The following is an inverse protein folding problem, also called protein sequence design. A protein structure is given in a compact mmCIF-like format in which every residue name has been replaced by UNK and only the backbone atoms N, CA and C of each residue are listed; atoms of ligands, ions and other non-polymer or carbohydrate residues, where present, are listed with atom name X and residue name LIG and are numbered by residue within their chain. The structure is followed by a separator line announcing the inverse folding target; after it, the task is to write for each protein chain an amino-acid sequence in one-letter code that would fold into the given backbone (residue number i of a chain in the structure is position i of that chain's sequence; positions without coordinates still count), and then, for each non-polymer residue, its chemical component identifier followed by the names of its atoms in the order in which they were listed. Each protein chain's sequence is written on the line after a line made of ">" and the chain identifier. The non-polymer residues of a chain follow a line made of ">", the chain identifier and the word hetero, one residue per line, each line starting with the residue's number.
data_IF_120842929332
#
_entry.id   IF_120842929332
#
_cell.length_a   1.000
_cell.length_b   1.000
_cell.length_c   1.000
_cell.angle_alpha   90.00
_cell.angle_beta   90.00
_cell.angle_gamma   90.00
#
_symmetry.space_group_name_H-M   'P 1'
#
loop_
_entity.id
_entity.type
_entity.pdbx_description
1 polymer ?
#
# COMPACT_ATOMS: atom_id res chain seq x y z
N UNK A 1 12.01 -12.30 -2.64
CA UNK A 1 11.82 -11.21 -2.92
C UNK A 1 11.29 -10.46 -1.17
N UNK A 2 11.15 -9.36 -1.62
CA UNK A 2 10.96 -8.25 0.00
C UNK A 2 9.87 -8.09 -0.39
N UNK A 3 8.47 -9.00 -1.36
CA UNK A 3 6.94 -8.36 -1.19
C UNK A 3 6.46 -9.68 -1.23
N UNK A 4 5.15 -9.25 -0.03
CA UNK A 4 4.19 -10.65 0.06
C UNK A 4 2.81 -9.83 -0.19
N UNK A 5 1.88 -10.59 -0.62
CA UNK A 5 0.72 -10.54 -1.12
C UNK A 5 -0.52 -10.92 -0.53
N UNK A 6 -1.29 -10.14 0.25
CA UNK A 6 -2.47 -10.79 0.87
C UNK A 6 -3.81 -10.09 0.63
N UNK A 7 -5.15 -10.53 0.63
CA UNK A 7 -6.11 -10.52 0.43
C UNK A 7 -7.10 -10.45 1.35
N UNK A 8 -8.26 -9.05 1.59
CA UNK A 8 -8.87 -9.15 2.50
C UNK A 8 -10.12 -8.76 1.81
N UNK A 9 -11.61 -9.20 2.19
CA UNK A 9 -12.56 -8.29 1.70
C UNK A 9 -12.98 -7.58 3.04
N UNK A 10 -12.32 -6.20 2.92
CA UNK A 10 -12.28 -5.33 4.02
C UNK A 10 -12.66 -3.78 3.42
N UNK A 11 -11.76 -3.23 2.69
CA UNK A 11 -11.32 -2.11 1.31
C UNK A 11 -11.56 -2.56 0.27
N UNK A 12 -12.51 -1.48 -0.27
CA UNK A 12 -12.24 -1.35 -1.99
C UNK A 12 -14.12 -2.36 -2.08
N UNK A 13 -14.26 -2.19 -3.53
CA UNK A 13 -15.36 -2.96 -3.78
C UNK A 13 -15.24 -4.45 -3.58
N UNK A 14 -14.52 -4.90 -4.10
CA UNK A 14 -14.08 -6.36 -4.04
C UNK A 14 -12.95 -6.93 -2.89
N UNK A 15 -12.78 -5.93 -1.88
CA UNK A 15 -11.86 -6.43 -0.77
C UNK A 15 -10.53 -5.03 -0.99
N UNK A 16 -9.65 -5.71 -0.35
CA UNK A 16 -8.17 -5.03 -0.20
C UNK A 16 -6.92 -6.08 -0.77
N UNK A 17 -5.81 -5.66 -1.03
CA UNK A 17 -4.92 -6.32 -1.20
C UNK A 17 -4.05 -5.37 -0.21
N UNK A 18 -3.18 -6.51 0.19
CA UNK A 18 -1.98 -5.69 1.02
C UNK A 18 -0.30 -6.33 0.76
N UNK A 19 0.17 -5.74 0.26
CA UNK A 19 1.61 -5.99 -0.18
C UNK A 19 2.83 -5.33 0.67
N UNK A 20 3.17 -6.54 1.20
CA UNK A 20 4.49 -6.52 2.57
C UNK A 20 5.53 -5.97 1.46
N UNK A 21 6.53 -5.38 2.21
CA UNK A 21 7.76 -4.77 1.40
C UNK A 21 8.72 -4.38 1.99
N UNK A 22 10.00 -4.17 1.86
CA UNK A 22 11.28 -4.11 2.89
C UNK A 22 11.09 -2.28 3.07
N UNK A 23 11.31 -1.88 2.21
CA UNK A 23 10.57 -0.49 2.35
C UNK A 23 9.82 0.44 2.02
N UNK A 24 8.55 0.78 2.40
CA UNK A 24 7.49 1.62 1.87
C UNK A 24 8.32 2.78 1.11
N UNK A 25 8.85 4.04 1.53
CA UNK A 25 9.59 4.85 0.48
C UNK A 25 10.05 4.51 -0.37
N UNK A 26 10.64 2.94 -0.69
CA UNK A 26 11.38 2.76 -1.94
C UNK A 26 10.15 2.34 -3.12
N UNK A 27 8.90 1.67 -2.44
CA UNK A 27 7.97 0.92 -2.63
C UNK A 27 7.18 2.26 -3.49
N UNK A 28 7.32 3.35 -2.70
CA UNK A 28 6.37 4.60 -2.98
C UNK A 28 6.80 5.09 -4.79
N UNK A 29 8.11 5.25 -4.37
CA UNK A 29 9.10 6.00 -5.41
C UNK A 29 8.53 5.37 -6.70
N UNK A 30 8.93 3.79 -6.63
CA UNK A 30 8.58 2.82 -7.94
C UNK A 30 7.15 2.74 -8.39
N UNK A 31 5.87 2.74 -7.87
CA UNK A 31 4.33 3.55 -7.60
C UNK A 31 4.23 4.65 -8.33
N UNK A 32 4.72 5.46 -8.27
CA UNK A 32 4.89 7.24 -8.62
C UNK A 32 5.45 7.35 -10.01
N UNK A 33 6.52 6.23 -10.81
CA UNK A 33 7.19 6.38 -11.90
C UNK A 33 6.14 5.87 -12.80
N UNK A 34 5.25 5.35 -12.00
CA UNK A 34 3.96 4.75 -12.79
C UNK A 34 2.68 4.72 -12.94
N UNK A 35 3.01 6.13 -12.42
CA UNK A 35 1.54 6.51 -11.97
C UNK A 35 0.17 7.10 -11.09
N UNK A 36 0.77 5.53 -10.05
CA UNK A 36 0.49 5.61 -8.60
C UNK A 36 0.59 6.90 -7.57
N UNK A 37 -0.27 6.81 -6.94
CA UNK A 37 -0.36 8.00 -5.88
C UNK A 37 -0.59 7.04 -4.58
N UNK A 38 0.28 7.85 -3.20
CA UNK A 38 -0.34 7.55 -2.05
C UNK A 38 -1.38 8.51 -1.41
N UNK A 39 -2.25 7.71 -0.38
CA UNK A 39 -3.15 8.46 0.26
C UNK A 39 -2.83 8.42 1.51
N UNK A 40 -1.77 9.33 1.43
CA UNK A 40 -1.22 10.25 2.89
C UNK A 40 -2.37 10.23 4.48
N UNK A 41 -3.14 10.37 3.69
CA UNK A 41 -4.76 10.19 4.97
C UNK A 41 -4.71 9.59 5.54
N UNK A 42 -4.33 8.04 5.14
CA UNK A 42 -4.36 6.81 5.62
C UNK A 42 -2.92 6.27 5.86
N UNK A 43 -2.00 6.84 6.04
CA UNK A 43 -0.44 6.66 6.66
C UNK A 43 -1.07 6.37 7.96
N UNK A 44 -0.06 5.00 8.05
CA UNK A 44 0.45 5.05 9.68
C UNK A 44 1.78 4.78 10.34
N UNK A 45 1.89 5.28 11.30
CA UNK A 45 3.47 5.42 11.53
C UNK A 45 3.90 4.68 13.28
N UNK A 46 4.87 4.11 13.03
CA UNK A 46 5.24 3.86 14.56
C UNK A 46 6.61 4.78 14.62
N UNK A 47 7.04 5.57 15.53
CA UNK A 47 7.43 6.55 16.02
C UNK A 47 7.71 7.20 14.73
N UNK A 48 8.73 7.95 13.71
CA UNK A 48 8.72 8.56 12.99
C UNK A 48 8.64 7.79 11.74
N UNK A 49 8.18 6.52 11.73
CA UNK A 49 8.75 5.63 10.44
C UNK A 49 7.28 5.04 9.45
N UNK A 50 6.98 5.42 8.58
CA UNK A 50 5.13 5.44 8.30
C UNK A 50 5.65 3.54 7.97
N UNK A 51 4.47 2.55 8.42
CA UNK A 51 4.70 1.33 8.61
C UNK A 51 3.36 0.96 7.75
N UNK A 52 2.38 1.69 6.92
CA UNK A 52 1.05 1.34 6.56
C UNK A 52 0.82 2.33 5.80
N UNK A 53 0.42 2.29 4.65
CA UNK A 53 -0.14 3.68 3.53
C UNK A 53 -1.10 2.67 2.68
N UNK A 54 -2.06 3.25 2.25
CA UNK A 54 -3.12 2.79 0.85
C UNK A 54 -2.50 3.73 -0.11
N UNK A 55 -2.80 3.07 -1.28
CA UNK A 55 -2.98 3.83 -2.69
C UNK A 55 -4.27 4.60 -2.73
N UNK A 56 -4.20 5.54 -3.93
CA UNK A 56 -5.26 6.22 -3.91
C UNK A 56 -6.44 5.84 -4.75
N UNK A 57 -5.70 4.98 -5.65
CA UNK A 57 -6.14 3.89 -6.65
C UNK A 57 -6.82 2.84 -6.20
N UNK A 58 -7.36 2.36 -6.97
CA UNK A 58 -8.20 0.97 -6.71
C UNK A 58 -8.10 0.35 -7.91
N UNK A 59 -7.76 -1.30 -7.96
CA UNK A 59 -7.60 -2.09 -9.27
C UNK A 59 -8.34 -3.25 -9.01
N UNK A 60 -9.11 -3.11 -10.21
CA UNK A 60 -10.24 -4.45 -10.44
C UNK A 60 -11.35 -3.93 -9.22
N UNK A 61 -11.47 -2.85 -8.11
CA UNK A 61 -11.82 -3.21 -7.35
C UNK A 61 -11.28 -3.30 -5.95
N UNK A 62 -10.30 -3.76 -5.95
CA UNK A 62 -9.66 -3.60 -5.20
C UNK A 62 -8.71 -2.76 -4.48
N UNK A 63 -9.08 -2.32 -3.13
CA UNK A 63 -8.29 -1.30 -2.60
C UNK A 63 -6.53 -1.92 -1.92
N UNK A 64 -5.76 -1.70 -2.71
CA UNK A 64 -4.38 -1.75 -2.29
C UNK A 64 -3.47 -0.65 -1.39
N UNK A 65 -2.79 -1.50 -0.40
CA UNK A 65 -2.54 -0.86 0.94
C UNK A 65 -0.76 -1.53 1.13
N UNK A 66 0.21 -0.63 1.15
CA UNK A 66 1.64 -0.74 1.42
C UNK A 66 1.80 -1.08 2.90
N UNK A 67 2.11 -2.35 3.54
CA UNK A 67 2.51 -2.73 4.57
C UNK A 67 4.48 -2.78 4.49
N UNK A 68 5.11 -1.78 5.64
CA UNK A 68 6.40 -2.43 5.80
C UNK A 68 6.50 -3.37 6.83
N UNK A 69 7.45 -4.32 6.09
CA UNK A 69 8.14 -5.63 6.90
C UNK A 69 8.90 -5.39 7.66
#
# INVERSE_FOLDING_TARGET
>A
SGVEVMKSPYLGKNGHIAVKTNSIPRAAAELAKNGFALDESTAKYSGEKMVAVYLKQEFGGFAVHLLQK
#
